data_IF_201310907363
#
_entry.id   IF_201310907363
#
_cell.length_a   1.000
_cell.length_b   1.000
_cell.length_c   1.000
_cell.angle_alpha   90.00
_cell.angle_beta   90.00
_cell.angle_gamma   90.00
#
_symmetry.space_group_name_H-M   'P 1'
#
loop_
_entity.id
_entity.type
_entity.pdbx_description
1 polymer ?
#
# COMPACT_ATOMS: atom_id res chain seq x y z
N UNK A 1 -30.69 -2.56 25.44
CA UNK A 1 -31.02 -2.45 23.99
C UNK A 1 -30.61 -4.26 23.72
N UNK A 2 -31.48 -4.94 22.94
CA UNK A 2 -31.67 -6.04 22.30
C UNK A 2 -31.58 -6.49 21.15
N UNK A 3 -30.67 -6.80 20.33
CA UNK A 3 -30.79 -6.20 18.89
C UNK A 3 -29.69 -7.49 18.13
N UNK A 4 -30.28 -8.11 16.92
CA UNK A 4 -29.93 -9.08 16.29
C UNK A 4 -28.57 -8.65 15.23
N UNK A 5 -27.91 -9.36 14.49
CA UNK A 5 -26.98 -8.67 13.04
C UNK A 5 -27.59 -7.76 12.13
N UNK A 6 -28.96 -7.75 11.90
CA UNK A 6 -29.69 -6.52 11.35
C UNK A 6 -29.90 -5.43 12.13
N UNK A 7 -29.31 -4.99 12.76
CA UNK A 7 -28.84 -3.58 12.53
C UNK A 7 -27.57 -2.74 11.94
N UNK A 8 -27.77 -3.21 10.61
CA UNK A 8 -26.51 -2.71 9.68
C UNK A 8 -27.14 -0.98 9.26
N UNK A 9 -28.07 -0.94 9.33
CA UNK A 9 -28.68 0.90 9.18
C UNK A 9 -28.30 1.81 10.92
N UNK A 10 -27.27 2.31 10.76
CA UNK A 10 -27.65 3.24 11.32
C UNK A 10 -27.65 4.42 12.34
N UNK A 11 -27.97 3.12 13.76
CA UNK A 11 -28.09 3.30 14.88
C UNK A 11 -26.71 3.70 15.72
N UNK A 12 -25.53 4.64 15.59
CA UNK A 12 -25.21 4.98 16.20
C UNK A 12 -25.75 5.55 17.74
N UNK A 13 -24.92 4.42 18.93
CA UNK A 13 -25.31 5.28 20.38
C UNK A 13 -24.44 5.87 20.95
N UNK A 14 -24.20 7.03 20.47
CA UNK A 14 -22.68 8.12 21.26
C UNK A 14 -22.71 7.43 22.91
N UNK A 15 -23.88 7.44 23.67
CA UNK A 15 -24.16 7.37 24.81
C UNK A 15 -23.95 5.67 25.77
N UNK A 16 -24.05 5.06 24.26
CA UNK A 16 -23.61 3.37 25.28
C UNK A 16 -22.14 3.29 25.27
N UNK A 17 -21.74 2.48 26.51
CA UNK A 17 -20.18 2.64 26.48
C UNK A 17 -20.30 1.30 26.77
N UNK A 18 -20.79 0.21 26.64
CA UNK A 18 -20.41 -1.31 26.87
C UNK A 18 -21.58 -2.01 25.87
N UNK A 19 -21.04 -2.89 25.01
CA UNK A 19 -21.43 -3.63 24.26
C UNK A 19 -21.61 -5.46 24.51
N UNK A 20 -22.60 -6.16 24.55
CA UNK A 20 -22.43 -7.40 24.24
C UNK A 20 -22.40 -7.98 23.19
N UNK A 21 -21.64 -8.95 22.85
CA UNK A 21 -22.03 -9.31 21.48
C UNK A 21 -22.00 -10.94 21.77
N UNK A 22 -22.94 -11.88 21.94
CA UNK A 22 -23.49 -12.95 22.21
C UNK A 22 -22.70 -14.28 20.31
N UNK A 23 -22.20 -15.06 20.59
CA UNK A 23 -21.66 -15.59 19.95
C UNK A 23 -20.74 -15.11 18.89
N UNK A 24 -19.89 -14.52 19.12
CA UNK A 24 -19.15 -13.71 18.34
C UNK A 24 -18.01 -14.76 17.62
N UNK A 25 -17.43 -16.03 17.51
CA UNK A 25 -17.60 -16.86 16.92
C UNK A 25 -17.88 -17.04 15.18
N UNK A 26 -19.36 -16.35 15.28
CA UNK A 26 -19.87 -16.61 13.91
C UNK A 26 -19.62 -14.85 13.27
N UNK A 27 -19.12 -14.21 13.71
CA UNK A 27 -19.08 -13.15 13.09
C UNK A 27 -17.38 -13.23 12.31
N UNK A 28 -17.34 -12.43 11.10
CA UNK A 28 -16.25 -11.46 10.90
C UNK A 28 -14.98 -10.78 11.61
N UNK A 29 -13.76 -10.71 11.71
CA UNK A 29 -12.94 -9.92 12.29
C UNK A 29 -13.37 -8.37 11.69
N UNK A 30 -13.89 -8.24 11.02
CA UNK A 30 -14.30 -7.00 10.66
C UNK A 30 -15.38 -6.24 11.24
N UNK A 31 -16.59 -7.17 11.13
CA UNK A 31 -17.94 -6.81 11.75
C UNK A 31 -17.97 -6.96 13.05
N UNK A 32 -16.96 -7.61 13.69
CA UNK A 32 -16.60 -7.46 15.43
C UNK A 32 -16.03 -6.08 15.70
N UNK A 33 -15.18 -5.81 14.82
CA UNK A 33 -14.20 -4.72 14.65
C UNK A 33 -15.26 -3.28 14.59
N UNK A 34 -15.91 -3.22 13.65
CA UNK A 34 -17.43 -2.54 13.22
C UNK A 34 -18.40 -2.33 14.61
N UNK A 35 -18.66 -3.36 15.14
CA UNK A 35 -19.56 -3.19 16.41
C UNK A 35 -19.04 -2.71 17.83
N UNK A 36 -17.64 -3.00 17.51
CA UNK A 36 -16.69 -2.45 18.56
C UNK A 36 -16.45 -0.85 18.53
N UNK A 37 -16.67 -0.34 17.01
CA UNK A 37 -16.32 1.00 17.38
C UNK A 37 -17.49 1.71 16.65
N UNK A 38 -18.86 1.66 17.24
CA UNK A 38 -19.92 1.95 17.87
C UNK A 38 -20.64 1.97 19.13
N UNK A 39 -19.51 1.66 20.08
CA UNK A 39 -19.42 2.02 21.36
C UNK A 39 -18.45 3.03 21.53
N UNK A 40 -18.44 3.69 22.77
CA UNK A 40 -17.32 4.66 23.28
C UNK A 40 -16.70 5.76 22.63
N UNK A 41 -18.12 6.62 22.11
CA UNK A 41 -17.69 8.27 21.44
C UNK A 41 -17.90 9.39 22.19
N UNK A 42 -18.12 8.59 23.74
CA UNK A 42 -18.24 9.91 24.42
C UNK A 42 -17.49 10.24 25.65
N UNK A 43 -15.77 10.21 25.01
CA UNK A 43 -14.75 10.34 25.87
C UNK A 43 -14.39 9.51 27.19
N UNK A 44 -15.50 8.77 27.69
CA UNK A 44 -15.59 7.39 28.66
C UNK A 44 -15.03 6.02 28.06
N UNK A 45 -14.49 5.61 29.64
CA UNK A 45 -14.25 3.99 28.96
C UNK A 45 -14.85 3.19 28.83
N UNK A 46 -14.95 2.76 27.48
CA UNK A 46 -15.92 1.89 26.80
C UNK A 46 -15.42 0.33 26.55
N UNK A 47 -16.56 -0.37 27.04
CA UNK A 47 -16.32 -2.31 27.04
C UNK A 47 -16.76 -3.06 26.15
N UNK A 48 -16.45 -3.69 25.56
CA UNK A 48 -16.19 -4.87 24.67
C UNK A 48 -16.67 -6.26 25.06
N UNK A 49 -17.58 -6.66 25.33
CA UNK A 49 -17.54 -8.56 25.72
C UNK A 49 -17.92 -9.46 24.67
N UNK A 50 -17.14 -9.96 24.19
CA UNK A 50 -17.25 -11.20 23.16
C UNK A 50 -17.69 -12.29 24.11
N UNK A 51 -18.83 -12.93 23.79
CA UNK A 51 -18.99 -14.16 24.60
C UNK A 51 -19.14 -15.45 23.06
N UNK A 52 -18.12 -16.10 23.92
CA UNK A 52 -17.77 -17.49 22.77
C UNK A 52 -18.84 -19.11 23.65
N UNK A 53 -18.75 -20.03 22.74
CA UNK A 53 -19.33 -20.96 23.11
C UNK A 53 -17.93 -22.23 23.85
N UNK A 54 -18.23 -22.49 24.95
CA UNK A 54 -17.77 -23.40 25.85
C UNK A 54 -16.87 -24.09 25.31
N UNK A 55 -17.27 -24.92 24.17
CA UNK A 55 -16.64 -26.04 23.39
C UNK A 55 -15.55 -25.30 22.34
N UNK A 56 -15.84 -24.40 21.82
CA UNK A 56 -14.59 -22.76 21.10
C UNK A 56 -13.52 -22.96 22.22
N UNK A 57 -12.88 -23.28 23.08
CA UNK A 57 -12.52 -22.02 24.08
C UNK A 57 -10.80 -23.43 23.93
N UNK A 58 -11.25 -24.37 23.27
CA UNK A 58 -10.07 -25.63 23.33
C UNK A 58 -9.16 -25.61 22.09
N UNK A 59 -9.21 -25.45 20.65
CA UNK A 59 -9.30 -25.77 19.82
C UNK A 59 -9.58 -24.99 18.51
N UNK A 60 -9.18 -24.14 17.93
CA UNK A 60 -9.48 -23.62 16.16
C UNK A 60 -8.89 -22.03 15.56
N UNK A 61 -9.32 -21.97 14.67
CA UNK A 61 -8.84 -20.34 14.24
C UNK A 61 -9.66 -19.50 14.69
N UNK A 62 -10.67 -19.70 15.39
CA UNK A 62 -12.01 -18.74 16.23
C UNK A 62 -10.72 -18.12 17.77
N UNK A 63 -10.31 -18.39 18.20
CA UNK A 63 -9.55 -18.18 19.22
C UNK A 63 -8.39 -17.58 19.42
N UNK A 64 -7.78 -17.63 17.82
CA UNK A 64 -6.51 -16.85 17.23
C UNK A 64 -7.32 -15.50 16.51
N UNK A 65 -8.90 -15.65 16.03
CA UNK A 65 -9.11 -14.49 15.66
C UNK A 65 -9.69 -13.87 17.11
N UNK A 66 -9.83 -13.94 17.89
CA UNK A 66 -10.42 -12.94 19.27
C UNK A 66 -9.07 -12.58 20.15
N UNK A 67 -8.46 -13.20 20.24
CA UNK A 67 -7.21 -12.63 20.62
C UNK A 67 -6.68 -11.78 19.84
N UNK A 68 -6.53 -11.86 18.29
CA UNK A 68 -5.85 -10.62 17.18
C UNK A 68 -7.03 -9.40 17.51
N UNK A 69 -8.21 -9.50 18.07
CA UNK A 69 -9.02 -8.22 18.08
C UNK A 69 -8.28 -7.60 20.08
N UNK A 70 -8.25 -8.27 20.99
CA UNK A 70 -8.04 -7.72 22.03
C UNK A 70 -6.37 -7.63 21.73
N UNK A 71 -5.54 -7.95 20.93
CA UNK A 71 -4.00 -7.87 20.58
C UNK A 71 -4.65 -5.85 19.81
N UNK A 72 -5.57 -5.84 19.21
CA UNK A 72 -5.19 -4.29 18.17
C UNK A 72 -6.41 -3.84 18.85
N UNK A 73 -6.11 -2.99 19.66
CA UNK A 73 -7.31 -2.21 20.76
C UNK A 73 -6.32 -0.24 20.31
N UNK A 74 -5.67 -0.50 19.84
CA UNK A 74 -5.34 1.29 19.57
C UNK A 74 -5.52 1.40 18.50
N UNK A 75 -6.40 3.07 18.57
CA UNK A 75 -6.65 3.20 16.89
C UNK A 75 -6.01 3.67 15.93
N UNK A 76 -6.53 2.82 14.97
CA UNK A 76 -5.44 2.74 13.31
C UNK A 76 -4.92 1.29 13.44
N UNK A 77 -5.55 0.07 13.90
CA UNK A 77 -5.94 -1.05 13.99
C UNK A 77 -6.57 -1.84 12.47
N UNK A 78 -7.30 -0.92 11.69
CA UNK A 78 -8.56 -2.01 10.71
C UNK A 78 -7.12 -2.22 9.79
N UNK A 79 -5.88 -2.07 9.67
CA UNK A 79 -5.25 -2.75 8.42
C UNK A 79 -4.63 -4.31 9.38
N UNK A 80 -4.07 -4.21 10.38
CA UNK A 80 -2.97 -5.43 11.27
C UNK A 80 -4.77 -6.26 10.97
N UNK A 81 -5.89 -5.67 11.41
CA UNK A 81 -7.29 -7.05 11.54
C UNK A 81 -6.89 -7.30 10.21
N UNK A 82 -7.25 -6.53 8.98
CA UNK A 82 -7.37 -7.07 7.60
C UNK A 82 -6.63 -7.96 6.99
N UNK A 83 -4.96 -7.62 7.37
CA UNK A 83 -4.07 -8.72 6.89
C UNK A 83 -4.19 -10.23 7.69
N UNK A 84 -4.54 -10.06 8.80
CA UNK A 84 -4.56 -11.17 9.92
C UNK A 84 -5.51 -11.93 9.11
N UNK A 85 -6.79 -11.57 9.25
CA UNK A 85 -7.83 -11.84 8.53
C UNK A 85 -7.98 -12.51 7.16
N UNK A 86 -6.73 -11.83 6.28
CA UNK A 86 -6.34 -12.66 4.79
C UNK A 86 -5.55 -13.65 5.08
N UNK A 87 -4.76 -13.84 6.31
CA UNK A 87 -4.14 -14.95 6.48
C UNK A 87 -4.97 -16.21 7.53
N UNK A 88 -5.44 -15.58 7.99
CA UNK A 88 -6.65 -16.75 8.42
C UNK A 88 -7.85 -17.43 7.96
N UNK A 89 -8.12 -16.81 6.56
CA UNK A 89 -9.40 -17.13 5.49
C UNK A 89 -8.55 -17.97 4.40
N UNK A 90 -6.91 -18.22 4.58
CA UNK A 90 -6.50 -19.38 4.02
C UNK A 90 -5.73 -19.06 2.47
N UNK A 91 -5.80 -17.58 2.20
CA UNK A 91 -4.71 -16.65 1.74
C UNK A 91 -3.59 -17.08 2.07
N UNK A 92 -2.99 -17.22 3.24
CA UNK A 92 -1.79 -17.44 4.08
C UNK A 92 -1.14 -19.08 3.55
N UNK A 93 -1.48 -19.38 2.55
CA UNK A 93 -1.22 -19.92 1.40
C UNK A 93 -0.37 -19.60 0.47
N UNK A 94 -1.25 -18.09 -0.19
CA UNK A 94 -0.16 -17.10 -1.10
C UNK A 94 0.62 -16.18 -0.03
N UNK A 95 0.59 -15.93 1.20
CA UNK A 95 1.27 -15.08 1.85
C UNK A 95 2.34 -15.43 3.04
N UNK A 96 2.68 -17.21 3.06
CA UNK A 96 2.73 -17.82 3.92
C UNK A 96 3.87 -18.01 3.45
N UNK A 97 4.94 -19.12 4.41
CA UNK A 97 6.37 -19.54 4.28
C UNK A 97 6.48 -20.32 2.92
N UNK A 98 5.53 -20.80 2.36
CA UNK A 98 5.24 -21.92 0.89
C UNK A 98 5.24 -21.42 -0.16
N UNK A 99 4.77 -19.91 -0.10
CA UNK A 99 4.82 -19.33 -1.84
C UNK A 99 5.51 -17.83 -1.17
N UNK A 100 6.11 -17.66 -0.73
CA UNK A 100 6.76 -16.52 -0.89
C UNK A 100 7.44 -15.98 -1.92
N UNK A 101 7.58 -16.84 -2.69
CA UNK A 101 7.48 -16.62 -4.44
C UNK A 101 6.75 -16.21 -5.76
N UNK A 102 5.83 -16.12 -5.33
CA UNK A 102 4.56 -15.45 -6.09
C UNK A 102 4.14 -14.27 -5.76
N UNK A 103 4.84 -13.06 -4.60
CA UNK A 103 4.80 -12.50 -4.33
C UNK A 103 5.39 -11.61 -5.12
N UNK A 104 6.89 -12.10 -5.25
CA UNK A 104 8.32 -11.77 -6.51
C UNK A 104 7.63 -11.45 -7.60
N UNK A 105 6.44 -12.22 -7.90
CA UNK A 105 5.42 -12.68 -9.25
C UNK A 105 4.91 -11.09 -9.66
N UNK A 106 4.19 -10.56 -8.85
CA UNK A 106 3.12 -10.26 -9.09
C UNK A 106 3.16 -8.12 -8.90
N UNK A 107 4.45 -7.77 -8.43
CA UNK A 107 5.06 -6.38 -8.95
C UNK A 107 4.53 -5.16 -7.93
N UNK A 108 4.90 -4.51 -7.90
CA UNK A 108 5.08 -3.21 -7.06
C UNK A 108 3.12 -2.59 -7.07
N UNK A 109 2.98 -2.94 -8.44
CA UNK A 109 1.74 -1.96 -9.26
C UNK A 109 1.05 -2.78 -8.99
N UNK A 110 0.49 -3.68 -8.31
CA UNK A 110 -0.91 -4.83 -7.89
C UNK A 110 -0.95 -4.20 -6.31
N UNK A 111 0.29 -4.35 -5.80
CA UNK A 111 0.73 -4.10 -4.73
C UNK A 111 0.09 -2.43 -4.32
N UNK A 112 -0.03 -1.53 -4.72
CA UNK A 112 -0.30 -0.26 -4.97
C UNK A 112 -1.75 -0.37 -4.89
N UNK A 113 -2.19 -0.77 -6.42
CA UNK A 113 -3.77 -0.82 -6.85
C UNK A 113 -4.68 -1.62 -5.56
N UNK A 114 -3.71 -2.78 -4.45
CA UNK A 114 -4.36 -3.03 -3.42
C UNK A 114 -4.85 -2.16 -2.06
N UNK A 115 -3.41 -1.48 -2.39
CA UNK A 115 -3.06 -0.70 -1.00
C UNK A 115 -4.42 0.39 -0.91
N UNK A 116 -4.60 0.97 -2.74
CA UNK A 116 -5.48 1.84 -3.10
C UNK A 116 -6.69 1.36 -2.51
N UNK A 117 -7.08 0.36 -2.91
CA UNK A 117 -8.46 0.14 -2.77
C UNK A 117 -8.82 -0.29 -1.30
N UNK A 118 -7.69 -0.66 -0.76
CA UNK A 118 -7.84 -0.90 1.02
C UNK A 118 -8.21 0.15 1.66
N UNK A 119 -7.67 1.28 1.04
CA UNK A 119 -7.17 2.79 1.60
C UNK A 119 -8.65 4.02 1.20
N UNK A 120 -9.05 3.19 0.73
CA UNK A 120 -10.06 3.96 -0.31
C UNK A 120 -11.43 3.47 0.51
N UNK A 121 -11.55 2.52 0.72
CA UNK A 121 -12.63 1.74 1.35
C UNK A 121 -12.84 2.00 2.76
N UNK A 122 -11.65 2.53 3.59
CA UNK A 122 -11.56 2.56 4.87
C UNK A 122 -11.75 4.29 5.03
N UNK A 123 -11.40 5.03 4.04
CA UNK A 123 -11.26 6.40 4.52
C UNK A 123 -12.76 7.41 4.56
N UNK A 124 -13.76 5.99 3.47
CA UNK A 124 -15.04 6.90 3.57
C UNK A 124 -14.76 8.65 2.54
N UNK A 125 -13.85 8.76 1.91
CA UNK A 125 -14.03 10.17 1.60
C UNK A 125 -13.96 10.29 0.34
N UNK A 126 -15.12 10.82 -0.25
CA UNK A 126 -15.18 11.57 -1.29
C UNK A 126 -14.03 12.68 -1.67
N UNK A 127 -12.77 12.61 -0.96
CA UNK A 127 -12.29 13.86 -1.46
C UNK A 127 -11.09 13.55 -2.30
N UNK A 128 -11.05 14.24 -3.53
CA UNK A 128 -10.60 13.78 -4.61
C UNK A 128 -9.03 13.22 -4.86
N UNK A 129 -9.01 11.81 -5.83
CA UNK A 129 -7.62 11.45 -5.83
C UNK A 129 -7.01 12.31 -5.81
N UNK A 130 -5.68 12.16 -4.36
CA UNK A 130 -4.34 13.27 -5.19
C UNK A 130 -3.62 12.39 -6.35
N UNK A 131 -3.67 12.93 -7.56
CA UNK A 131 -3.34 12.55 -8.68
C UNK A 131 -1.94 11.66 -8.77
N UNK A 132 -2.24 10.68 -7.98
CA UNK A 132 -0.66 10.19 -8.13
C UNK A 132 -0.36 9.71 -9.24
N UNK A 133 0.52 10.76 -10.04
CA UNK A 133 1.35 10.19 -11.66
C UNK A 133 1.53 9.24 -11.79
N UNK A 134 1.19 8.47 -12.60
CA UNK A 134 1.60 6.99 -13.27
C UNK A 134 2.97 6.88 -13.62
N UNK A 135 4.15 6.16 -14.04
CA UNK A 135 4.87 5.36 -14.29
C UNK A 135 4.97 4.65 -15.32
N UNK A 136 5.26 4.64 -16.10
CA UNK A 136 5.95 3.67 -17.16
C UNK A 136 6.93 4.19 -17.91
N UNK A 137 7.67 2.83 -18.16
CA UNK A 137 9.52 3.12 -18.84
C UNK A 137 9.74 1.55 -19.44
N UNK A 138 10.13 1.57 -20.52
CA UNK A 138 10.48 0.20 -21.63
C UNK A 138 11.67 -0.79 -20.84
N UNK A 139 12.22 0.22 -20.23
CA UNK A 139 13.89 0.11 -19.71
C UNK A 139 13.78 -0.49 -17.94
N UNK A 140 12.39 -0.88 -17.49
CA UNK A 140 12.29 -1.35 -16.06
C UNK A 140 11.85 -2.15 -15.33
N UNK A 141 12.32 -2.96 -14.96
CA UNK A 141 11.62 -4.41 -14.15
C UNK A 141 11.35 -3.44 -12.95
N UNK A 142 9.80 -3.75 -12.80
CA UNK A 142 8.74 -3.52 -11.52
C UNK A 142 8.76 -4.83 -10.48
N UNK A 143 9.52 -5.75 -10.76
CA UNK A 143 9.70 -7.32 -9.90
C UNK A 143 10.81 -8.11 -10.06
N UNK A 144 11.51 -8.46 -9.44
CA UNK A 144 12.70 -9.38 -9.47
C UNK A 144 12.42 -10.40 -10.40
N UNK A 145 11.14 -11.07 -10.24
CA UNK A 145 10.77 -11.82 -11.79
C UNK A 145 10.79 -11.52 -12.91
N UNK A 146 10.26 -10.13 -13.20
CA UNK A 146 10.24 -9.50 -14.46
C UNK A 146 11.82 -9.51 -14.64
N UNK A 147 12.89 -9.05 -13.84
CA UNK A 147 14.35 -8.64 -13.98
C UNK A 147 14.67 -10.01 -14.22
N UNK A 148 14.76 -11.03 -13.65
CA UNK A 148 15.28 -12.24 -14.01
C UNK A 148 15.11 -12.86 -15.39
N UNK A 149 14.04 -12.88 -16.43
CA UNK A 149 13.64 -13.13 -17.38
C UNK A 149 14.00 -11.97 -18.64
N UNK A 150 14.67 -10.96 -17.91
CA UNK A 150 15.26 -9.83 -18.67
C UNK A 150 16.89 -9.48 -19.33
N UNK A 151 17.11 -8.66 -20.27
CA UNK A 151 19.12 -8.74 -20.28
C UNK A 151 19.16 -7.87 -19.05
N UNK A 152 20.25 -7.76 -18.09
CA UNK A 152 19.94 -7.16 -17.25
C UNK A 152 21.22 -5.92 -17.45
N UNK A 153 21.69 -5.72 -19.04
CA UNK A 153 22.30 -4.47 -19.75
C UNK A 153 21.46 -3.61 -19.84
N UNK A 154 20.27 -4.18 -20.55
CA UNK A 154 19.17 -3.24 -21.39
C UNK A 154 17.65 -3.22 -20.18
N UNK A 155 17.51 -3.82 -19.12
CA UNK A 155 16.71 -3.46 -18.41
C UNK A 155 17.19 -2.58 -17.18
N UNK A 156 16.90 -2.32 -16.28
CA UNK A 156 17.05 -1.86 -15.09
C UNK A 156 16.06 -2.39 -13.79
N UNK A 157 16.24 -3.16 -12.73
CA UNK A 157 15.53 -3.20 -11.85
C UNK A 157 14.73 -2.00 -10.68
N UNK A 158 13.63 -2.09 -10.59
CA UNK A 158 13.59 -1.00 -9.49
C UNK A 158 11.73 -1.68 -8.87
N UNK A 159 12.46 -2.43 -7.39
CA UNK A 159 11.62 -2.96 -6.66
C UNK A 159 12.31 -3.25 -5.55
N UNK A 160 11.54 -3.46 -4.14
CA UNK A 160 12.48 -3.76 -2.86
C UNK A 160 12.92 -5.38 -2.80
N UNK A 161 14.16 -5.72 -3.21
CA UNK A 161 14.81 -7.14 -3.37
C UNK A 161 14.31 -7.63 -1.73
N UNK A 162 14.30 -9.19 -2.10
CA UNK A 162 13.93 -10.00 -1.02
C UNK A 162 15.25 -10.13 -0.33
N UNK A 163 16.54 -10.03 -0.95
CA UNK A 163 17.78 -9.87 -0.10
C UNK A 163 18.12 -8.77 0.37
N UNK A 164 17.16 -7.72 0.56
CA UNK A 164 17.58 -6.90 1.53
C UNK A 164 16.12 -6.50 2.19
N UNK A 165 15.19 -7.07 2.16
CA UNK A 165 14.25 -7.25 2.92
C UNK A 165 13.28 -8.70 3.17
N UNK A 166 14.04 -9.38 3.78
CA UNK A 166 13.59 -10.34 3.96
C UNK A 166 12.19 -11.31 4.22
N UNK A 167 11.94 -10.10 5.54
CA UNK A 167 10.72 -10.33 5.58
C UNK A 167 9.21 -9.88 5.19
N UNK A 168 8.57 -10.80 4.30
CA UNK A 168 7.40 -10.01 3.76
C UNK A 168 6.24 -8.52 4.38
N UNK A 169 6.37 -9.04 5.16
CA UNK A 169 5.25 -7.63 6.16
C UNK A 169 6.55 -6.96 6.31
N UNK A 170 7.41 -6.42 6.44
CA UNK A 170 8.26 -5.46 6.51
C UNK A 170 8.45 -4.56 5.24
N UNK A 171 8.40 -6.08 4.10
CA UNK A 171 8.75 -5.31 2.81
C UNK A 171 7.41 -4.57 2.21
N UNK A 172 6.52 -5.53 2.48
CA UNK A 172 4.98 -4.56 2.49
C UNK A 172 4.89 -2.78 2.72
N UNK A 173 4.73 -2.89 4.31
CA UNK A 173 4.87 -1.45 5.07
C UNK A 173 6.13 -0.66 4.38
N UNK A 174 7.40 -1.23 4.00
CA UNK A 174 8.28 0.18 2.93
C UNK A 174 7.44 -0.05 2.01
N UNK A 175 6.87 -0.72 1.06
CA UNK A 175 6.00 -0.19 -0.85
C UNK A 175 5.31 0.81 0.24
N UNK A 176 3.98 0.64 1.14
CA UNK A 176 3.34 1.46 1.68
C UNK A 176 4.12 2.55 2.23
N UNK A 177 5.21 2.74 3.03
CA UNK A 177 5.56 4.42 3.51
C UNK A 177 6.11 4.81 1.90
N UNK A 178 6.39 4.38 0.92
CA UNK A 178 6.95 5.33 -0.57
C UNK A 178 5.61 5.44 -1.08
N UNK A 179 4.45 5.05 -1.07
CA UNK A 179 3.36 5.19 -1.60
C UNK A 179 2.45 6.45 -1.02
N UNK A 180 2.81 6.47 0.35
CA UNK A 180 2.26 7.43 1.37
C UNK A 180 3.39 8.64 0.98
N UNK A 181 4.32 8.35 0.45
CA UNK A 181 5.34 9.97 0.39
C UNK A 181 5.00 10.42 -0.83
N UNK A 182 3.96 11.23 -0.77
CA UNK A 182 3.50 12.15 -2.17
C UNK A 182 4.03 13.45 -2.09
N UNK A 183 5.71 13.45 -1.96
CA UNK A 183 6.38 14.68 -2.00
C UNK A 183 8.25 14.50 -1.86
N UNK A 184 8.79 15.23 -2.81
CA UNK A 184 10.21 14.59 -3.05
C UNK A 184 11.09 15.12 -1.03
N UNK A 185 10.11 16.08 -0.31
CA UNK A 185 11.07 16.04 0.69
C UNK A 185 10.54 14.79 1.91
N UNK A 186 9.63 14.39 1.72
CA UNK A 186 8.99 12.92 2.73
C UNK A 186 9.21 11.91 1.61
N UNK A 187 9.63 11.81 0.66
CA UNK A 187 10.74 10.87 0.09
C UNK A 187 12.37 10.61 0.68
N UNK A 188 13.01 11.55 0.30
CA UNK A 188 14.31 12.15 1.35
C UNK A 188 14.49 11.95 2.55
N UNK A 189 13.44 12.26 3.42
CA UNK A 189 13.52 11.43 4.94
C UNK A 189 13.22 10.32 4.67
N UNK A 190 12.10 9.71 4.19
CA UNK A 190 11.86 7.99 4.01
C UNK A 190 13.14 7.43 3.40
N UNK A 191 14.03 7.84 2.63
CA UNK A 191 14.99 7.11 2.08
C UNK A 191 16.17 7.48 3.47
N UNK A 192 16.38 8.22 3.45
CA UNK A 192 17.35 8.18 4.96
C UNK A 192 16.64 7.41 6.28
N UNK A 193 15.47 7.29 6.67
CA UNK A 193 14.94 6.29 7.48
C UNK A 193 15.50 5.27 7.53
N UNK A 194 14.91 4.82 5.71
CA UNK A 194 15.32 3.40 5.53
C UNK A 194 16.51 3.31 5.88
N UNK A 195 18.15 3.52 5.19
CA UNK A 195 19.07 4.07 5.07
C UNK A 195 19.56 3.65 6.46
N UNK A 196 18.75 4.00 7.83
CA UNK A 196 18.81 4.03 9.10
C UNK A 196 18.35 2.72 9.85
N UNK A 197 17.45 2.28 8.92
CA UNK A 197 16.84 1.15 9.86
C UNK A 197 17.53 -0.48 8.85
N UNK A 198 17.34 -0.35 7.76
CA UNK A 198 17.81 -1.04 6.91
C UNK A 198 18.97 -1.31 6.32
N UNK A 199 20.40 -0.61 6.49
CA UNK A 199 21.33 -0.24 6.24
C UNK A 199 21.61 0.24 4.81
N UNK A 200 22.53 -0.72 3.92
CA UNK A 200 22.90 -0.01 2.59
C UNK A 200 21.61 -0.48 1.77
N UNK A 201 21.40 0.78 1.00
CA UNK A 201 20.28 0.80 -0.19
C UNK A 201 20.30 -0.22 -1.15
N UNK A 202 20.07 -0.90 -1.81
CA UNK A 202 20.34 -1.97 -3.02
C UNK A 202 20.15 -1.02 -3.94
N UNK A 203 21.04 -1.03 -5.47
CA UNK A 203 20.20 -0.23 -6.89
C UNK A 203 19.20 -0.47 -7.02
N UNK A 204 18.16 -1.92 -6.96
CA UNK A 204 16.93 -1.74 -7.62
C UNK A 204 16.04 -1.07 -6.38
N UNK A 205 16.12 -0.72 -5.11
CA UNK A 205 15.36 0.12 -4.36
C UNK A 205 15.62 1.43 -4.47
N UNK A 206 16.89 2.17 -4.75
CA UNK A 206 17.39 2.96 -4.89
C UNK A 206 16.78 3.67 -6.24
N UNK A 207 16.24 3.28 -7.11
CA UNK A 207 16.30 3.12 -8.70
C UNK A 207 14.28 3.47 -8.58
N UNK A 208 13.98 2.53 -7.33
CA UNK A 208 12.49 2.22 -7.05
C UNK A 208 12.07 3.82 -6.12
N UNK A 209 12.68 4.29 -5.43
CA UNK A 209 13.03 5.79 -4.79
C UNK A 209 13.18 7.10 -5.71
N UNK A 210 13.86 6.90 -6.85
CA UNK A 210 13.82 7.72 -7.85
C UNK A 210 12.88 7.72 -8.67
N UNK A 211 12.23 6.49 -8.75
CA UNK A 211 10.45 6.16 -9.12
C UNK A 211 9.66 7.13 -9.17
N UNK A 212 9.69 7.15 -7.56
CA UNK A 212 8.60 7.81 -6.48
C UNK A 212 8.32 9.05 -6.76
N UNK A 213 9.97 9.39 -6.28
CA UNK A 213 10.48 10.70 -6.80
C UNK A 213 10.44 11.42 -8.39
N UNK A 214 10.13 11.05 -8.95
CA UNK A 214 9.46 11.12 -10.75
C UNK A 214 8.44 11.20 -10.48
N UNK A 215 7.40 10.74 -9.69
CA UNK A 215 5.61 10.49 -9.98
C UNK A 215 5.43 11.88 -8.89
N UNK A 216 6.13 11.75 -7.85
CA UNK A 216 6.23 13.35 -7.10
C UNK A 216 6.16 14.57 -7.84
N UNK A 217 7.40 14.75 -8.46
CA UNK A 217 7.09 15.96 -8.97
C UNK A 217 6.41 16.35 -9.85
N UNK A 218 6.17 14.96 -10.70
CA UNK A 218 4.87 14.83 -11.57
C UNK A 218 3.90 15.85 -11.55
N UNK A 219 3.51 14.89 -9.89
CA UNK A 219 1.93 15.33 -9.37
C UNK A 219 2.23 16.97 -8.88
N UNK A 220 3.07 17.08 -8.67
CA UNK A 220 3.57 18.81 -8.16
C UNK A 220 3.31 19.93 -9.04
N UNK A 221 3.64 19.16 -10.45
CA UNK A 221 2.88 20.20 -11.89
C UNK A 221 2.08 19.55 -12.32
N UNK A 222 1.12 18.68 -11.80
CA UNK A 222 -0.55 18.54 -12.01
C UNK A 222 -0.42 17.38 -13.32
N UNK A 223 1.06 16.58 -13.38
CA UNK A 223 1.09 15.91 -14.57
C UNK A 223 0.11 14.79 -13.78
N UNK A 224 -0.53 13.96 -14.93
CA UNK A 224 -1.13 12.65 -14.19
C UNK A 224 -0.50 11.78 -14.51
N UNK A 225 0.43 11.58 -15.82
CA UNK A 225 0.95 10.38 -16.37
C UNK A 225 2.70 10.81 -17.16
N UNK A 226 3.65 9.83 -16.60
CA UNK A 226 5.07 10.52 -17.13
C UNK A 226 5.47 8.65 -17.88
N UNK A 227 5.67 8.77 -19.31
CA UNK A 227 5.98 7.48 -19.52
C UNK A 227 7.24 8.05 -20.77
N UNK A 228 8.03 6.69 -20.24
CA UNK A 228 9.30 7.16 -21.02
C UNK A 228 9.40 6.10 -22.02
N UNK A 229 9.43 6.17 -23.46
CA UNK A 229 9.63 5.09 -24.61
C UNK A 229 10.60 5.06 -25.66
N UNK A 230 11.53 4.80 -25.74
CA UNK A 230 13.51 5.11 -26.38
C UNK A 230 13.43 5.80 -25.57
N UNK A 231 13.40 7.21 -26.87
CA UNK A 231 14.50 8.62 -26.08
C UNK A 231 13.21 9.76 -25.50
N UNK A 232 11.41 9.49 -25.95
CA UNK A 232 10.75 10.12 -26.07
C UNK A 232 10.06 10.42 -24.81
N UNK A 233 10.01 11.39 -23.80
CA UNK A 233 9.22 11.70 -22.57
C UNK A 233 8.15 12.27 -22.89
N UNK A 234 7.13 11.09 -22.38
CA UNK A 234 5.60 11.84 -22.79
C UNK A 234 5.28 12.11 -21.32
N UNK A 235 4.59 13.40 -21.61
CA UNK A 235 3.99 13.42 -20.34
C UNK A 235 2.41 13.90 -20.64
N UNK A 236 1.41 13.51 -19.71
CA UNK A 236 0.15 13.47 -19.79
C UNK A 236 -0.33 14.72 -18.38
N UNK A 237 -1.23 15.46 -18.89
CA UNK A 237 -2.23 16.29 -18.31
C UNK A 237 -3.01 16.94 -18.53
N UNK A 238 -4.14 16.65 -17.89
CA UNK A 238 -6.01 16.78 -17.69
C UNK A 238 -6.39 15.79 -19.29
N UNK A 239 -5.65 15.07 -19.96
CA UNK A 239 -6.06 14.10 -20.47
C UNK A 239 -5.59 14.15 -22.37
N UNK A 240 -4.80 15.36 -22.03
CA UNK A 240 -3.79 15.51 -23.65
C UNK A 240 -1.85 15.79 -23.37
N UNK A 241 -1.73 14.98 -24.15
CA UNK A 241 -0.22 15.15 -23.89
C UNK A 241 0.43 16.12 -24.19
N UNK A 242 1.60 17.08 -23.09
CA UNK A 242 2.59 17.64 -23.14
C UNK A 242 3.39 17.74 -24.02
N UNK A 243 3.21 18.63 -25.44
CA UNK A 243 4.16 18.38 -26.42
C UNK A 243 4.64 19.90 -26.72
N UNK A 244 6.18 19.94 -26.86
CA UNK A 244 7.06 20.88 -27.31
C UNK A 244 6.27 21.56 -28.74
N UNK A 245 6.99 23.00 -28.48
CA UNK A 245 6.87 23.65 -29.73
C UNK A 245 6.94 22.88 -31.06
N UNK A 246 6.15 22.68 -32.33
CA UNK A 246 6.01 21.62 -33.42
C UNK A 246 6.01 20.62 -33.08
N UNK A 247 4.88 20.47 -31.70
CA UNK A 247 3.96 19.07 -31.42
C UNK A 247 4.40 17.87 -31.57
N UNK A 248 5.81 18.08 -30.83
CA UNK A 248 6.81 16.74 -31.00
C UNK A 248 7.46 16.39 -29.42
N UNK A 249 7.46 15.12 -28.62
CA UNK A 249 7.56 14.84 -27.17
C UNK A 249 8.92 15.59 -27.12
N UNK A 250 9.46 16.00 -25.53
CA UNK A 250 10.46 16.01 -25.39
C UNK A 250 11.49 14.99 -25.68
N UNK A 251 12.54 15.05 -25.95
CA UNK A 251 13.58 13.82 -26.03
C UNK A 251 14.77 14.06 -24.80
N UNK A 252 14.80 13.35 -24.42
CA UNK A 252 15.84 12.59 -23.66
C UNK A 252 17.19 12.28 -24.11
N UNK A 253 18.54 12.84 -23.98
CA UNK A 253 19.34 12.72 -24.37
C UNK A 253 20.56 11.72 -24.58
N UNK A 254 20.22 10.90 -22.88
CA UNK A 254 21.06 10.10 -22.43
C UNK A 254 20.67 8.52 -23.28
N UNK A 255 21.43 8.16 -23.82
CA UNK A 255 21.54 6.68 -24.31
C UNK A 255 21.17 5.51 -22.86
N UNK A 256 21.67 5.64 -22.09
CA UNK A 256 22.10 5.13 -20.63
C UNK A 256 20.42 4.93 -20.26
N UNK A 257 19.81 3.73 -19.74
CA UNK A 257 18.44 3.52 -19.12
C UNK A 257 18.48 4.67 -17.79
N UNK A 258 19.91 4.74 -16.97
CA UNK A 258 20.23 5.45 -15.50
C UNK A 258 19.61 7.15 -16.14
N UNK A 259 21.05 6.81 -17.08
CA UNK A 259 20.79 8.49 -17.46
C UNK A 259 19.20 9.36 -17.68
N UNK A 260 18.83 8.49 -18.44
CA UNK A 260 17.34 8.77 -18.86
C UNK A 260 16.72 8.71 -17.28
N UNK A 261 16.54 8.07 -16.39
CA UNK A 261 16.04 8.56 -14.96
C UNK A 261 16.54 10.42 -14.93
N UNK A 262 17.70 10.14 -14.46
CA UNK A 262 18.17 11.32 -13.84
C UNK A 262 17.68 12.57 -14.98
N UNK A 263 18.02 12.53 -16.51
CA UNK A 263 17.54 13.66 -17.22
C UNK A 263 15.81 13.74 -17.15
N UNK A 264 15.15 12.49 -16.85
CA UNK A 264 13.65 12.78 -16.53
C UNK A 264 13.38 13.59 -15.88
N UNK A 265 14.04 13.56 -14.31
CA UNK A 265 14.03 14.07 -12.92
C UNK A 265 14.35 15.40 -13.32
N UNK A 266 15.57 16.06 -13.97
CA UNK A 266 15.94 17.38 -14.01
C UNK A 266 15.14 18.12 -14.95
N UNK A 267 14.41 17.64 -16.20
CA UNK A 267 13.47 18.41 -16.56
C UNK A 267 11.84 18.55 -16.17
N UNK A 268 11.23 17.44 -15.28
CA UNK A 268 10.19 17.89 -14.20
C UNK A 268 10.59 18.74 -12.97
N UNK A 269 11.85 19.01 -12.94
CA UNK A 269 12.23 19.92 -11.95
C UNK A 269 12.51 21.63 -12.52
N UNK A 270 12.33 21.60 -13.49
CA UNK A 270 12.89 22.75 -14.24
C UNK A 270 11.54 23.02 -15.21
N UNK A 271 10.18 22.29 -15.13
CA UNK A 271 8.90 22.64 -15.57
C UNK A 271 8.29 23.86 -14.98
#
# INVERSE_FOLDING_TARGET
MLATTIIETGIDIPNANTILIDRADRFGLADLYQLRGRVGRAGEKAYAILLLPRDMMTVGDARKRINAIKEYTALGSGFKIAMKDLEIRGAGNLLGTKQSGHISQIGFELYCQLLRQSVDRLKGRKDAPRQEATFKADFIAFSETAFSREDPKQVLPAFLPTTWLEETRVRITAYRELSEAGTEKAIKELEKSWRDRFGRIPDAAARLIEISRIKALAAAEGIASVEIQGQRLMLHRNGDYILLEGRRFPRLQSASPQGKLTEAISLLQNF
#
